data_IF_192868388567
#
_entry.id   IF_192868388567
#
_cell.length_a   1.000
_cell.length_b   1.000
_cell.length_c   1.000
_cell.angle_alpha   90.00
_cell.angle_beta   90.00
_cell.angle_gamma   90.00
#
_symmetry.space_group_name_H-M   'P 1'
#
loop_
_entity.id
_entity.type
_entity.pdbx_description
1 polymer ?
#
# COMPACT_ATOMS: atom_id res chain seq x y z
N UNK A 1 -16.42 -30.98 -0.87
CA UNK A 1 -17.45 -30.41 -1.42
C UNK A 1 -17.31 -29.42 -1.80
N UNK A 2 -17.20 -29.11 -3.56
CA UNK A 2 -17.21 -28.23 -4.40
C UNK A 2 -18.21 -27.40 -4.45
N UNK A 3 -18.46 -26.10 -4.06
CA UNK A 3 -19.38 -25.13 -4.99
C UNK A 3 -18.65 -24.35 -6.00
N UNK A 4 -19.45 -24.71 -7.37
CA UNK A 4 -18.72 -23.97 -8.18
C UNK A 4 -19.52 -22.34 -8.68
N UNK A 5 -18.25 -21.65 -9.30
CA UNK A 5 -18.65 -20.35 -9.56
C UNK A 5 -19.75 -20.74 -10.93
N UNK A 6 -21.20 -20.13 -11.02
CA UNK A 6 -22.01 -19.79 -12.50
C UNK A 6 -21.43 -19.27 -13.36
N UNK A 7 -20.95 -19.12 -14.54
CA UNK A 7 -20.90 -18.43 -15.69
C UNK A 7 -21.66 -18.36 -16.69
N UNK A 8 -22.43 -17.83 -16.73
CA UNK A 8 -22.92 -17.37 -17.64
C UNK A 8 -22.44 -16.83 -19.43
N UNK A 9 -23.20 -17.83 -20.09
CA UNK A 9 -22.76 -17.66 -21.16
C UNK A 9 -23.49 -16.66 -22.41
N UNK A 10 -23.13 -15.28 -22.54
CA UNK A 10 -23.45 -15.02 -23.77
C UNK A 10 -23.33 -15.36 -25.24
N UNK A 11 -24.44 -15.96 -25.67
CA UNK A 11 -24.03 -16.75 -27.10
C UNK A 11 -24.45 -15.35 -28.26
N UNK A 12 -22.77 -15.81 -28.47
CA UNK A 12 -22.86 -14.83 -29.83
C UNK A 12 -24.08 -15.24 -31.22
N UNK A 13 -24.61 -13.59 -32.06
CA UNK A 13 -25.51 -13.86 -32.90
C UNK A 13 -24.44 -12.92 -34.37
N UNK A 14 -24.24 -14.06 -35.15
CA UNK A 14 -23.46 -13.64 -36.04
C UNK A 14 -24.40 -13.32 -37.24
N UNK A 15 -24.51 -11.74 -37.64
CA UNK A 15 -25.01 -11.56 -38.59
C UNK A 15 -24.39 -10.78 -40.41
N UNK A 16 -24.84 -11.56 -41.25
CA UNK A 16 -24.16 -11.89 -42.12
C UNK A 16 -24.90 -9.99 -43.21
N UNK A 17 -24.05 -9.40 -43.34
CA UNK A 17 -23.66 -8.13 -44.21
C UNK A 17 -24.14 -8.27 -45.45
N UNK A 18 -25.42 -7.93 -45.81
CA UNK A 18 -25.56 -7.89 -47.35
C UNK A 18 -25.69 -5.94 -47.87
N UNK A 19 -24.58 -6.20 -48.68
CA UNK A 19 -24.39 -4.99 -49.42
C UNK A 19 -25.69 -4.88 -50.46
N UNK A 20 -26.06 -3.81 -50.23
CA UNK A 20 -27.31 -3.02 -51.15
C UNK A 20 -26.42 -1.39 -51.28
N UNK A 21 -25.98 -1.50 -52.62
CA UNK A 21 -26.23 0.62 -53.01
C UNK A 21 -27.01 1.23 -53.21
N UNK A 22 -27.37 2.16 -52.77
CA UNK A 22 -27.73 3.31 -53.06
C UNK A 22 -27.35 4.30 -53.09
N UNK A 23 -27.73 5.42 -53.99
CA UNK A 23 -27.72 6.30 -54.70
C UNK A 23 -27.34 7.14 -54.12
N UNK A 24 -26.50 8.75 -53.78
CA UNK A 24 -26.38 9.60 -53.40
C UNK A 24 -27.47 10.45 -53.64
N UNK A 25 -28.43 10.77 -52.38
CA UNK A 25 -29.14 12.32 -52.47
C UNK A 25 -28.95 12.72 -51.10
N UNK A 26 -28.21 13.91 -51.62
CA UNK A 26 -28.01 15.05 -50.89
C UNK A 26 -28.88 15.34 -49.90
N UNK A 27 -28.93 14.90 -48.41
CA UNK A 27 -30.16 15.92 -47.99
C UNK A 27 -29.47 16.52 -46.65
N UNK A 28 -30.13 17.72 -46.73
CA UNK A 28 -28.93 18.56 -45.61
C UNK A 28 -29.13 17.87 -44.16
N UNK A 29 -28.31 17.88 -43.23
CA UNK A 29 -28.01 17.13 -41.99
C UNK A 29 -28.93 18.41 -41.41
N UNK A 30 -29.51 18.59 -40.28
CA UNK A 30 -29.99 19.87 -38.85
C UNK A 30 -28.40 19.86 -38.04
N UNK A 31 -27.86 20.43 -38.05
CA UNK A 31 -26.94 21.19 -37.08
C UNK A 31 -27.83 20.67 -36.18
N UNK A 32 -27.08 19.70 -35.06
CA UNK A 32 -27.38 19.61 -33.97
C UNK A 32 -26.67 20.57 -33.07
N UNK A 33 -27.54 21.31 -32.34
CA UNK A 33 -26.54 22.50 -31.30
C UNK A 33 -25.85 21.60 -30.28
N UNK A 34 -24.43 22.62 -30.18
CA UNK A 34 -23.13 21.70 -29.71
C UNK A 34 -23.09 20.93 -28.56
N UNK A 35 -22.84 19.90 -28.57
CA UNK A 35 -22.17 19.17 -27.87
C UNK A 35 -20.88 19.79 -27.14
N UNK A 36 -20.58 20.67 -26.53
CA UNK A 36 -20.06 20.88 -25.71
C UNK A 36 -19.31 19.78 -24.82
N UNK A 37 -18.04 19.95 -24.71
CA UNK A 37 -17.75 18.48 -24.20
C UNK A 37 -17.21 19.52 -22.84
N UNK A 38 -18.00 19.35 -22.07
CA UNK A 38 -17.92 19.51 -20.75
C UNK A 38 -16.86 19.01 -20.32
N UNK A 39 -15.35 20.52 -20.30
CA UNK A 39 -14.34 20.07 -19.38
C UNK A 39 -14.59 19.33 -18.03
N UNK A 40 -14.12 17.78 -18.08
CA UNK A 40 -14.40 17.68 -16.55
C UNK A 40 -13.12 18.32 -16.12
N UNK A 41 -13.60 19.33 -15.20
CA UNK A 41 -12.06 19.72 -14.58
C UNK A 41 -11.57 18.94 -13.53
N UNK A 42 -10.28 18.62 -13.61
CA UNK A 42 -9.58 17.44 -12.75
C UNK A 42 -9.41 17.66 -11.49
N UNK A 43 -10.40 17.22 -11.10
CA UNK A 43 -10.96 17.66 -9.40
C UNK A 43 -9.60 17.20 -8.68
N UNK A 44 -8.96 18.28 -8.08
CA UNK A 44 -8.01 18.49 -7.38
C UNK A 44 -8.00 17.26 -6.10
N UNK A 45 -7.01 16.34 -5.66
CA UNK A 45 -6.54 15.60 -4.75
C UNK A 45 -7.36 16.25 -3.56
N UNK A 46 -8.12 15.34 -3.04
CA UNK A 46 -8.38 15.83 -0.77
C UNK A 46 -7.52 15.07 -0.71
N UNK A 47 -7.39 15.81 0.77
CA UNK A 47 -6.86 15.04 2.15
C UNK A 47 -7.38 15.49 3.06
N UNK A 48 -8.04 14.41 3.15
CA UNK A 48 -8.84 14.44 4.81
C UNK A 48 -7.93 13.19 5.82
N UNK A 49 -7.70 14.36 7.01
CA UNK A 49 -7.13 13.17 8.47
C UNK A 49 -8.30 12.93 8.83
N UNK A 50 -8.06 11.44 9.26
CA UNK A 50 -8.63 11.04 10.10
C UNK A 50 -8.65 10.03 11.55
N UNK A 51 -8.88 10.69 11.99
CA UNK A 51 -8.08 10.12 13.72
C UNK A 51 -8.54 8.55 14.07
N UNK A 52 -7.59 7.64 13.78
CA UNK A 52 -7.98 6.41 14.14
C UNK A 52 -8.11 5.94 15.91
N UNK A 53 -8.85 6.23 16.21
CA UNK A 53 -9.81 5.98 17.86
C UNK A 53 -8.91 4.35 18.22
N UNK A 54 -8.13 4.48 19.40
CA UNK A 54 -7.32 3.21 20.02
C UNK A 54 -8.54 3.72 21.65
N UNK A 55 -7.43 2.84 22.42
CA UNK A 55 -7.93 2.58 23.90
C UNK A 55 -7.76 3.45 24.55
N UNK A 56 -7.09 4.71 24.21
CA UNK A 56 -6.89 6.07 25.01
C UNK A 56 -7.15 7.08 24.24
N UNK A 57 -7.79 8.51 23.93
CA UNK A 57 -7.12 9.64 23.37
C UNK A 57 -5.63 9.46 22.97
N UNK A 58 -4.69 9.89 24.11
CA UNK A 58 -2.88 9.25 24.36
C UNK A 58 -2.94 8.68 22.80
N UNK A 59 -3.10 7.37 22.46
CA UNK A 59 -2.54 6.52 21.70
C UNK A 59 -3.59 6.97 20.14
N UNK A 60 -4.70 7.74 20.82
CA UNK A 60 -5.19 8.45 19.01
C UNK A 60 -4.33 8.54 17.62
N UNK A 61 -4.13 8.68 16.74
CA UNK A 61 -3.19 8.47 15.67
C UNK A 61 -3.93 8.76 14.27
N UNK A 62 -3.20 9.81 13.60
CA UNK A 62 -3.60 10.13 12.54
C UNK A 62 -3.30 9.66 11.38
N UNK A 63 -4.60 9.25 10.84
CA UNK A 63 -4.41 8.71 9.17
C UNK A 63 -5.02 9.74 8.11
N UNK A 64 -4.07 10.01 7.26
CA UNK A 64 -3.88 10.83 6.18
C UNK A 64 -4.65 10.08 4.82
N UNK A 65 -5.80 10.33 4.71
CA UNK A 65 -6.73 9.86 3.18
C UNK A 65 -6.42 10.90 2.19
N UNK A 66 -6.02 10.60 1.04
CA UNK A 66 -5.50 11.21 0.23
C UNK A 66 -5.97 10.64 -1.28
N UNK A 67 -7.30 11.11 -1.92
CA UNK A 67 -7.99 10.56 -2.74
C UNK A 67 -8.06 11.72 -4.09
N UNK A 68 -7.36 11.37 -5.00
CA UNK A 68 -7.49 11.41 -6.57
C UNK A 68 -8.61 12.15 -7.00
N UNK A 69 -9.79 11.36 -6.59
CA UNK A 69 -11.04 11.99 -7.38
C UNK A 69 -11.63 11.05 -8.43
N UNK A 70 -10.37 9.78 -8.85
CA UNK A 70 -10.37 9.17 -9.80
C UNK A 70 -10.46 7.91 -9.39
N UNK A 71 -10.82 6.68 -9.98
CA UNK A 71 -10.88 5.33 -9.83
C UNK A 71 -9.50 4.85 -10.05
N UNK A 72 -9.11 4.22 -9.11
CA UNK A 72 -7.75 3.23 -8.86
C UNK A 72 -7.81 2.63 -7.67
N UNK A 73 -6.36 2.10 -7.56
CA UNK A 73 -6.14 1.37 -6.20
C UNK A 73 -5.90 1.67 -5.15
N UNK A 74 -5.98 1.06 -3.70
CA UNK A 74 -5.88 1.99 -2.58
C UNK A 74 -4.70 1.30 -1.89
N UNK A 75 -3.70 2.41 -2.38
CA UNK A 75 -2.31 1.88 -0.95
C UNK A 75 -2.42 2.33 0.18
N UNK A 76 -1.66 2.08 1.32
CA UNK A 76 -1.63 1.90 2.57
C UNK A 76 0.07 2.37 2.63
N UNK A 77 0.71 3.07 3.69
CA UNK A 77 2.17 3.10 3.72
C UNK A 77 1.83 3.49 5.50
N UNK A 78 2.37 2.92 6.15
CA UNK A 78 2.54 2.56 7.59
C UNK A 78 3.75 2.78 8.22
N UNK A 79 3.88 3.57 9.07
CA UNK A 79 5.31 3.57 9.98
C UNK A 79 4.56 3.54 11.00
N UNK A 80 6.14 3.94 11.51
CA UNK A 80 6.15 3.68 13.87
C UNK A 80 5.42 2.60 14.11
N UNK A 81 5.59 1.46 13.70
CA UNK A 81 4.77 0.55 14.52
C UNK A 81 5.80 -0.24 15.54
N UNK A 82 7.09 -0.11 15.71
CA UNK A 82 8.36 0.00 16.32
C UNK A 82 8.33 1.42 16.85
N UNK A 83 8.11 2.53 17.95
CA UNK A 83 8.82 3.46 17.84
C UNK A 83 9.89 3.85 17.98
N UNK A 84 11.16 2.95 18.19
CA UNK A 84 12.39 3.24 18.24
C UNK A 84 12.97 2.99 16.67
N UNK A 85 12.22 2.63 15.68
CA UNK A 85 12.45 2.66 13.84
C UNK A 85 12.23 3.54 13.46
N UNK A 86 12.99 4.64 13.57
CA UNK A 86 12.45 6.54 13.39
C UNK A 86 12.49 6.57 12.14
N UNK A 87 13.41 5.93 10.96
CA UNK A 87 13.15 6.59 9.33
C UNK A 87 11.74 6.17 8.77
N UNK A 88 10.88 5.19 9.56
CA UNK A 88 9.78 4.63 8.97
C UNK A 88 8.49 5.65 8.97
N UNK A 89 8.27 6.63 10.55
CA UNK A 89 7.51 7.92 10.69
C UNK A 89 8.07 8.51 10.10
N UNK A 90 9.14 9.07 9.57
CA UNK A 90 9.90 10.50 8.81
C UNK A 90 9.38 10.22 7.27
N UNK A 91 9.66 8.64 6.61
CA UNK A 91 9.38 8.75 5.35
C UNK A 91 7.42 8.90 5.22
N UNK A 92 7.12 8.24 6.08
CA UNK A 92 5.74 8.31 6.19
C UNK A 92 5.15 9.79 6.08
N UNK A 93 5.84 11.11 6.92
CA UNK A 93 5.57 12.45 7.16
C UNK A 93 6.11 12.97 5.70
N UNK A 94 7.25 12.35 4.54
CA UNK A 94 7.01 13.17 3.15
C UNK A 94 6.33 12.67 2.27
N UNK A 95 5.67 10.64 2.55
CA UNK A 95 4.76 10.19 2.01
C UNK A 95 3.47 10.94 1.63
N UNK A 96 2.85 11.46 2.69
CA UNK A 96 1.34 12.11 2.91
C UNK A 96 1.47 13.16 1.80
N UNK A 97 2.40 13.60 2.00
CA UNK A 97 2.47 14.87 0.89
C UNK A 97 2.41 14.50 -1.05
N UNK A 98 2.05 13.65 -0.74
CA UNK A 98 2.30 13.32 -2.64
C UNK A 98 0.89 13.20 -2.45
N UNK A 99 0.35 13.64 -4.08
CA UNK A 99 -0.99 13.63 -4.53
C UNK A 99 -1.30 12.76 -5.53
N UNK A 100 -1.82 12.02 -5.57
CA UNK A 100 -1.91 10.46 -6.78
C UNK A 100 -2.82 11.09 -7.90
N UNK A 101 -2.42 10.52 -8.94
CA UNK A 101 -3.15 10.61 -10.43
C UNK A 101 -4.27 10.14 -10.36
N UNK A 102 -4.67 8.73 -9.71
CA UNK A 102 -5.80 8.01 -9.49
C UNK A 102 -5.81 7.20 -8.11
N UNK A 103 -6.75 6.66 -7.86
CA UNK A 103 -6.89 5.73 -6.61
C UNK A 103 -6.83 6.52 -5.13
N UNK A 104 -6.39 5.94 -4.72
CA UNK A 104 -6.30 6.54 -2.85
C UNK A 104 -5.39 5.94 -2.56
N UNK A 105 -4.47 7.41 -1.60
CA UNK A 105 -2.85 6.66 -0.73
C UNK A 105 -3.44 7.33 0.64
N UNK A 106 -3.49 5.79 1.56
CA UNK A 106 -3.65 5.99 2.90
C UNK A 106 -2.11 6.09 3.76
N UNK A 107 -1.77 7.10 4.27
CA UNK A 107 -0.38 7.09 4.92
C UNK A 107 -0.78 7.13 6.35
N UNK A 108 -0.03 6.56 7.63
CA UNK A 108 -0.25 6.13 8.93
C UNK A 108 1.07 6.48 9.20
N UNK A 109 1.45 7.88 9.63
CA UNK A 109 2.83 7.86 9.97
C UNK A 109 3.62 7.18 11.16
N UNK A 110 2.55 7.14 12.19
CA UNK A 110 2.72 6.83 13.89
C UNK A 110 1.39 5.73 14.21
N UNK A 111 1.80 4.96 13.67
CA UNK A 111 0.85 3.61 14.14
C UNK A 111 0.90 3.29 15.87
N UNK A 112 1.66 3.61 15.97
CA UNK A 112 2.01 2.84 17.85
C UNK A 112 2.60 5.02 18.26
N UNK A 113 1.90 5.83 18.10
CA UNK A 113 1.96 6.84 18.61
C UNK A 113 3.13 7.40 19.67
N UNK A 114 2.38 6.57 20.76
CA UNK A 114 2.99 6.58 22.05
C UNK A 114 4.38 5.62 21.87
N UNK A 115 4.63 4.92 21.23
CA UNK A 115 6.04 4.35 21.27
C UNK A 115 6.98 5.08 20.80
N UNK A 116 6.43 5.91 19.44
CA UNK A 116 7.10 7.19 18.67
C UNK A 116 7.63 8.05 19.46
N UNK A 117 6.55 8.52 20.61
CA UNK A 117 6.71 9.48 20.90
C UNK A 117 8.37 9.41 22.23
N UNK A 118 7.63 8.31 22.61
CA UNK A 118 8.84 7.88 23.76
C UNK A 118 10.39 7.21 23.38
N UNK A 119 10.50 7.58 21.96
CA UNK A 119 11.49 6.27 21.19
C UNK A 119 12.00 4.79 21.42
N UNK A 120 10.42 4.15 21.81
CA UNK A 120 11.02 3.48 22.35
C UNK A 120 10.13 1.69 21.54
N UNK A 121 10.54 0.87 21.48
CA UNK A 121 9.95 -0.22 20.90
C UNK A 121 8.75 -0.54 20.94
N UNK A 122 8.04 -0.39 22.20
CA UNK A 122 6.58 -0.73 22.32
C UNK A 122 6.40 0.45 23.24
N UNK A 123 4.73 0.46 23.39
CA UNK A 123 4.29 1.14 24.21
C UNK A 123 3.60 0.06 25.21
N UNK A 124 3.18 1.02 26.62
CA UNK A 124 2.16 -0.08 27.81
C UNK A 124 1.41 -0.38 27.37
N UNK A 125 0.56 -1.66 27.83
CA UNK A 125 -0.66 -1.92 27.16
C UNK A 125 -0.68 -2.97 25.90
N UNK A 126 -0.10 -1.99 24.60
CA UNK A 126 0.03 -2.78 23.30
C UNK A 126 1.33 -3.09 23.34
N UNK A 127 2.40 -3.50 24.38
CA UNK A 127 3.67 -4.84 23.44
C UNK A 127 3.93 -4.61 22.33
N UNK A 128 4.38 -5.68 21.73
CA UNK A 128 4.72 -5.63 20.08
C UNK A 128 3.61 -6.01 19.52
N UNK A 129 3.00 -4.29 19.08
CA UNK A 129 2.16 -4.24 18.34
C UNK A 129 1.98 -5.86 16.78
N UNK A 130 3.53 -5.86 16.35
CA UNK A 130 3.76 -5.96 15.38
C UNK A 130 3.60 -7.97 15.56
N UNK A 131 2.35 -8.40 16.82
CA UNK A 131 2.07 -9.92 17.20
C UNK A 131 1.02 -9.47 17.56
N UNK A 132 0.29 -8.47 17.37
CA UNK A 132 -1.17 -8.23 17.54
C UNK A 132 -2.40 -8.30 16.47
N UNK A 133 -1.94 -8.54 15.32
CA UNK A 133 -2.48 -8.56 14.23
C UNK A 133 -3.35 -9.88 13.79
N UNK A 134 -4.01 -10.38 13.14
CA UNK A 134 -4.99 -11.33 12.82
C UNK A 134 -3.99 -13.01 12.84
N UNK A 135 -4.42 -14.32 13.00
CA UNK A 135 -3.24 -15.45 12.94
C UNK A 135 -3.98 -15.94 11.95
N UNK A 136 -5.61 -16.10 12.22
CA UNK A 136 -6.46 -16.73 11.53
C UNK A 136 -7.24 -16.02 10.81
N UNK A 137 -8.15 -16.09 9.53
CA UNK A 137 -8.65 -15.93 8.65
C UNK A 137 -9.90 -15.22 9.41
N UNK A 138 -10.58 -15.26 10.67
CA UNK A 138 -11.42 -14.64 10.76
C UNK A 138 -11.28 -14.51 12.74
N UNK A 139 -9.94 -14.18 12.44
CA UNK A 139 -9.75 -13.57 14.15
C UNK A 139 -9.32 -12.43 14.15
N UNK A 140 -9.27 -12.10 15.65
CA UNK A 140 -9.61 -10.59 15.77
C UNK A 140 -8.33 -9.85 16.20
N UNK A 141 -7.94 -8.91 15.96
CA UNK A 141 -6.74 -8.63 16.66
C UNK A 141 -6.61 -8.13 18.06
N UNK A 142 -5.44 -8.61 19.01
CA UNK A 142 -5.65 -8.64 20.20
C UNK A 142 -5.63 -7.21 20.97
N UNK A 143 -4.96 -5.98 20.04
CA UNK A 143 -4.88 -4.90 20.81
C UNK A 143 -5.95 -4.00 19.93
N UNK A 144 -6.56 -3.22 20.56
CA UNK A 144 -7.45 -2.31 20.14
C UNK A 144 -6.39 -0.99 19.33
N UNK A 145 -5.55 -0.95 19.54
CA UNK A 145 -4.71 -0.16 18.33
C UNK A 145 -4.12 -0.92 16.84
N UNK A 146 -4.27 -2.43 17.21
CA UNK A 146 -3.79 -2.63 15.92
C UNK A 146 -4.91 -3.15 15.03
N UNK A 147 -6.87 -3.30 16.04
CA UNK A 147 -8.27 -3.19 15.40
C UNK A 147 -8.25 -2.06 14.71
N UNK A 148 -8.10 -0.85 15.54
CA UNK A 148 -8.36 0.22 14.61
C UNK A 148 -7.29 0.46 12.94
N UNK A 149 -6.21 -0.15 13.13
CA UNK A 149 -5.59 0.07 11.69
C UNK A 149 -6.39 -1.08 10.78
N UNK A 150 -6.30 -2.05 10.92
CA UNK A 150 -7.07 -3.35 10.63
C UNK A 150 -8.43 -3.09 10.23
N UNK A 151 -9.50 -2.23 10.98
CA UNK A 151 -10.79 -1.39 10.50
C UNK A 151 -10.32 -0.85 9.04
N UNK A 152 -9.32 0.25 9.34
CA UNK A 152 -8.92 1.04 8.00
C UNK A 152 -8.61 0.08 7.04
N UNK A 153 -8.11 -1.03 7.22
CA UNK A 153 -7.21 -1.68 5.93
C UNK A 153 -8.50 -1.99 5.06
N UNK A 154 -9.45 -2.50 6.00
CA UNK A 154 -11.12 -3.23 5.35
C UNK A 154 -12.13 -1.67 4.79
N UNK A 155 -12.03 -0.57 5.51
CA UNK A 155 -12.62 0.39 5.15
C UNK A 155 -12.36 0.54 3.94
N UNK A 156 -11.25 0.77 3.80
CA UNK A 156 -10.60 1.72 2.47
C UNK A 156 -10.56 0.30 1.52
N UNK A 157 -10.89 -0.58 1.40
CA UNK A 157 -10.02 -1.80 0.51
C UNK A 157 -8.91 -1.70 0.12
N UNK A 158 -8.11 -1.89 0.95
CA UNK A 158 -6.36 -2.01 0.74
C UNK A 158 -6.39 -2.68 -0.12
N UNK A 159 -5.36 -2.21 -0.94
CA UNK A 159 -5.11 -3.38 -2.46
C UNK A 159 -3.71 -3.34 -2.27
N UNK A 160 -2.60 -2.27 -1.87
CA UNK A 160 -1.39 -2.56 -1.22
C UNK A 160 -0.91 -2.12 -0.47
N UNK A 161 0.09 -2.76 0.49
CA UNK A 161 0.14 -1.74 2.12
C UNK A 161 1.86 -1.83 2.06
N UNK A 162 2.57 -1.35 2.28
CA UNK A 162 4.02 -0.91 3.00
C UNK A 162 4.27 -0.34 4.49
N UNK A 163 4.37 -1.43 5.23
CA UNK A 163 5.09 -1.35 6.93
C UNK A 163 6.29 -1.13 6.78
N UNK A 164 6.87 0.17 7.01
CA UNK A 164 8.23 0.55 7.26
C UNK A 164 8.63 0.20 8.69
N UNK A 165 9.85 -0.37 8.63
CA UNK A 165 10.57 -1.14 9.64
C UNK A 165 12.25 -0.46 9.17
N UNK A 166 13.09 -1.00 10.46
CA UNK A 166 14.16 -1.49 10.64
C UNK A 166 15.19 -1.96 11.36
N UNK A 167 15.58 -2.76 10.37
CA UNK A 167 16.59 -4.10 10.96
C UNK A 167 18.03 -3.49 11.50
N UNK A 168 18.44 -4.05 12.19
CA UNK A 168 19.72 -3.81 12.99
C UNK A 168 20.85 -4.33 11.84
N UNK A 169 21.19 -5.02 11.48
CA UNK A 169 22.42 -5.14 10.49
C UNK A 169 21.83 -5.73 9.14
N UNK A 170 22.64 -5.40 7.97
CA UNK A 170 22.36 -6.00 6.62
C UNK A 170 22.44 -6.92 6.51
N UNK A 171 20.85 -7.69 5.96
CA UNK A 171 20.86 -9.27 6.19
C UNK A 171 21.67 -10.44 5.14
N UNK A 172 22.35 -9.56 3.95
CA UNK A 172 23.46 -10.12 3.69
C UNK A 172 24.36 -10.66 4.02
N UNK A 173 24.85 -9.50 5.34
CA UNK A 173 25.90 -9.45 5.87
C UNK A 173 25.32 -10.48 7.08
N UNK A 174 24.72 -10.56 7.83
CA UNK A 174 24.21 -11.11 9.00
C UNK A 174 22.64 -11.53 8.52
N UNK A 175 22.59 -13.04 8.25
CA UNK A 175 21.07 -13.27 8.09
C UNK A 175 20.19 -13.29 9.08
N UNK A 176 20.74 -13.57 10.28
CA UNK A 176 19.53 -13.28 11.37
C UNK A 176 19.57 -11.40 11.68
N UNK A 177 19.51 -11.26 11.05
CA UNK A 177 18.96 -9.83 11.03
C UNK A 177 18.34 -9.57 9.70
N UNK A 178 17.24 -8.45 9.51
CA UNK A 178 16.43 -8.18 8.92
C UNK A 178 16.27 -6.95 8.06
N UNK A 179 17.54 -6.22 8.15
CA UNK A 179 17.92 -4.95 7.95
C UNK A 179 18.13 -5.08 5.82
N UNK A 180 17.90 -3.67 5.34
CA UNK A 180 17.61 -4.44 3.94
C UNK A 180 16.80 -5.27 3.35
N UNK A 181 15.60 -5.89 3.59
CA UNK A 181 14.58 -6.81 3.22
C UNK A 181 13.98 -6.14 2.51
N UNK A 182 13.23 -6.52 1.69
CA UNK A 182 11.55 -6.54 1.46
C UNK A 182 10.89 -7.72 2.06
N UNK A 183 10.03 -8.25 2.86
CA UNK A 183 9.61 -9.20 3.23
C UNK A 183 7.92 -9.21 2.76
N UNK A 184 7.56 -10.21 2.24
CA UNK A 184 6.02 -10.63 1.37
C UNK A 184 5.81 -12.08 1.94
N UNK A 185 4.28 -11.87 1.98
CA UNK A 185 3.39 -13.03 1.91
C UNK A 185 3.25 -13.79 0.18
N UNK A 186 3.60 -15.11 0.07
CA UNK A 186 3.43 -14.99 -1.35
C UNK A 186 1.68 -15.11 -2.11
N UNK A 187 1.42 -14.51 -2.37
CA UNK A 187 -0.15 -14.03 -3.03
C UNK A 187 0.12 -13.88 -4.12
N UNK A 188 -0.72 -14.48 -5.16
CA UNK A 188 -0.58 -13.78 -6.54
C UNK A 188 -0.25 -12.33 -7.02
N UNK A 189 1.31 -12.14 -7.83
CA UNK A 189 1.51 -11.10 -7.93
C UNK A 189 2.49 -10.37 -6.97
N UNK A 190 2.51 -10.57 -5.61
CA UNK A 190 3.13 -10.25 -4.36
C UNK A 190 4.49 -10.14 -4.92
N UNK A 191 5.17 -11.61 -5.81
CA UNK A 191 6.14 -11.37 -5.95
C UNK A 191 7.06 -10.40 -6.66
N UNK A 192 6.45 -10.14 -7.91
CA UNK A 192 6.43 -9.48 -9.30
C UNK A 192 6.50 -7.92 -8.62
N UNK A 193 5.80 -7.50 -7.85
CA UNK A 193 5.70 -5.62 -7.20
C UNK A 193 6.81 -6.02 -6.06
N UNK A 194 7.13 -7.14 -5.07
CA UNK A 194 8.66 -6.97 -4.73
C UNK A 194 9.56 -6.84 -5.34
N UNK A 195 10.11 -7.83 -6.36
CA UNK A 195 11.34 -7.60 -7.33
C UNK A 195 11.04 -6.54 -8.01
N UNK A 196 10.09 -5.17 -8.73
CA UNK A 196 10.03 -4.14 -8.67
C UNK A 196 10.67 -3.65 -7.88
N UNK A 197 10.07 -3.03 -6.90
CA UNK A 197 10.51 -2.82 -5.71
C UNK A 197 12.03 -2.44 -5.35
N UNK A 198 12.52 -4.12 -4.99
CA UNK A 198 14.02 -4.31 -4.84
C UNK A 198 14.56 -3.80 -5.92
N UNK A 199 14.51 -4.14 -7.15
CA UNK A 199 15.64 -3.66 -8.44
C UNK A 199 15.86 -2.57 -7.80
N UNK A 200 14.53 -1.44 -7.77
CA UNK A 200 14.77 0.21 -8.14
C UNK A 200 15.45 0.56 -6.32
N UNK A 201 15.41 0.12 -5.92
CA UNK A 201 15.98 0.31 -4.05
C UNK A 201 17.69 0.04 -4.48
N UNK A 202 17.78 -1.02 -5.14
CA UNK A 202 19.76 -1.80 -5.19
C UNK A 202 19.93 -0.45 -6.27
N UNK A 203 19.46 0.07 -6.97
CA UNK A 203 20.07 1.19 -7.95
C UNK A 203 20.74 2.13 -7.59
N UNK A 204 22.17 2.43 -7.19
CA UNK A 204 23.15 3.23 -6.89
C UNK A 204 23.72 2.68 -5.81
N UNK A 205 23.55 1.31 -5.40
CA UNK A 205 24.18 0.83 -4.00
C UNK A 205 25.66 0.25 -4.12
N UNK A 206 26.48 0.30 -3.79
CA UNK A 206 28.05 0.35 -4.56
C UNK A 206 28.26 -1.47 -3.87
N UNK A 207 27.91 -1.95 -2.82
CA UNK A 207 28.42 -3.46 -2.53
C UNK A 207 27.07 -3.89 -2.62
N UNK A 208 27.24 -5.10 -3.01
CA UNK A 208 26.39 -6.15 -3.38
C UNK A 208 25.91 -6.97 -1.79
N UNK A 209 26.34 -7.07 -1.19
CA UNK A 209 26.39 -7.53 0.48
C UNK A 209 25.60 -6.43 1.02
N UNK A 210 25.13 -5.01 0.64
CA UNK A 210 24.42 -4.24 1.20
C UNK A 210 23.02 -3.94 0.42
N UNK A 211 22.88 -5.42 -0.67
CA UNK A 211 21.33 -5.22 -1.76
C UNK A 211 20.26 -5.32 -0.63
N UNK A 212 19.17 -4.56 -0.92
CA UNK A 212 17.88 -5.61 -0.18
C UNK A 212 17.70 -6.72 -1.04
N UNK A 213 17.09 -7.81 0.00
CA UNK A 213 16.66 -9.16 -0.17
C UNK A 213 15.00 -9.22 -0.64
N UNK A 214 14.75 -9.96 -1.20
CA UNK A 214 13.19 -10.37 -1.45
C UNK A 214 12.89 -11.55 -0.28
N UNK A 215 12.24 -11.73 0.48
CA UNK A 215 12.35 -12.84 1.55
C UNK A 215 10.53 -12.82 1.86
N UNK A 216 10.66 -14.16 1.97
CA UNK A 216 9.18 -14.44 1.78
C UNK A 216 8.55 -15.03 3.59
N UNK A 217 7.41 -15.03 3.41
CA UNK A 217 6.97 -14.96 4.95
C UNK A 217 7.27 -14.23 6.06
N UNK A 218 6.50 -13.09 6.40
CA UNK A 218 6.62 -12.30 7.36
C UNK A 218 6.60 -12.94 8.48
N UNK A 219 6.44 -12.68 9.49
CA UNK A 219 6.05 -13.48 10.59
C UNK A 219 4.62 -13.55 11.29
N UNK A 220 4.37 -14.49 12.04
CA UNK A 220 2.27 -14.58 12.51
C UNK A 220 2.12 -13.61 13.24
N UNK A 221 1.28 -12.77 12.82
CA UNK A 221 0.89 -11.68 13.75
C UNK A 221 0.99 -10.28 13.30
N UNK A 222 2.36 -10.22 12.47
CA UNK A 222 2.51 -9.07 11.69
C UNK A 222 1.39 -8.20 10.80
N UNK A 223 1.39 -7.24 10.70
CA UNK A 223 0.67 -6.12 9.93
C UNK A 223 0.20 -6.76 8.70
N UNK A 224 1.61 -6.89 7.87
CA UNK A 224 1.84 -7.22 6.84
C UNK A 224 1.46 -8.59 5.99
N UNK A 225 1.58 -9.85 7.39
CA UNK A 225 1.35 -11.23 6.86
C UNK A 225 -0.30 -11.43 7.16
N UNK A 226 -0.63 -10.64 8.04
CA UNK A 226 -1.97 -10.95 8.45
C UNK A 226 -2.80 -10.12 7.29
N UNK A 227 -2.57 -8.97 6.37
CA UNK A 227 -3.25 -7.98 5.76
C UNK A 227 -3.18 -9.26 4.16
N UNK A 228 -1.88 -9.70 4.31
CA UNK A 228 -1.93 -10.65 2.77
C UNK A 228 -2.77 -12.05 2.90
N UNK A 229 -1.70 -12.49 4.17
CA UNK A 229 -3.18 -13.78 4.20
C UNK A 229 -4.66 -14.03 4.29
N UNK A 230 -5.09 -12.79 5.10
CA UNK A 230 -6.45 -13.16 5.51
C UNK A 230 -7.55 -11.97 4.39
N UNK A 231 -6.62 -10.89 3.88
CA UNK A 231 -7.18 -9.94 3.38
C UNK A 231 -6.99 -9.92 1.90
N UNK A 232 -6.22 -10.64 1.21
CA UNK A 232 -5.39 -10.61 0.06
C UNK A 232 -4.87 -9.39 -0.16
N UNK A 233 -4.50 -8.11 0.71
CA UNK A 233 -3.63 -7.38 0.26
C UNK A 233 -2.25 -7.59 -0.06
N UNK A 234 -1.80 -7.27 -1.24
CA UNK A 234 -0.28 -6.92 -1.72
C UNK A 234 0.44 -6.47 -0.74
N UNK A 235 0.59 -6.82 0.65
CA UNK A 235 1.75 -6.30 1.47
C UNK A 235 2.90 -6.68 2.07
N UNK A 236 3.94 -5.62 1.96
CA UNK A 236 5.11 -6.04 2.59
C UNK A 236 5.54 -5.25 3.85
N UNK A 237 6.38 -5.97 4.59
CA UNK A 237 7.05 -5.49 5.65
C UNK A 237 8.59 -4.73 4.87
N UNK A 238 8.75 -3.59 4.55
CA UNK A 238 10.06 -2.84 4.66
C UNK A 238 11.13 -2.88 5.37
N UNK A 239 12.42 -3.62 5.53
CA UNK A 239 12.94 -3.30 6.86
C UNK A 239 14.69 -2.70 5.88
N UNK A 240 14.27 -1.50 6.73
CA UNK A 240 16.18 -0.69 6.36
C UNK A 240 17.10 -1.43 7.37
N UNK A 241 18.08 -0.90 6.93
CA UNK A 241 18.99 -1.20 7.85
C UNK A 241 19.81 0.07 9.04
N UNK A 242 19.75 -0.20 10.31
CA UNK A 242 20.07 1.39 11.25
C UNK A 242 21.72 0.94 10.89
N UNK A 243 22.38 0.97 10.40
CA UNK A 243 23.93 0.87 9.77
C UNK A 243 23.85 2.13 8.83
N UNK A 244 22.93 2.09 7.84
CA UNK A 244 23.17 3.18 7.05
C UNK A 244 22.86 4.21 7.49
N UNK A 245 22.95 5.40 7.36
CA UNK A 245 22.75 7.25 7.69
C UNK A 245 20.77 7.12 8.00
N UNK A 246 20.60 7.75 8.84
CA UNK A 246 18.94 7.83 8.52
C UNK A 246 18.34 8.28 7.29
N UNK A 247 18.84 9.11 6.83
CA UNK A 247 18.79 10.00 5.14
C UNK A 247 18.27 9.27 4.35
N UNK A 248 19.47 8.18 4.67
CA UNK A 248 19.34 6.95 2.94
C UNK A 248 18.21 5.98 3.60
N UNK A 249 18.08 5.74 5.13
CA UNK A 249 16.53 5.23 5.50
C UNK A 249 15.43 5.68 4.84
N UNK A 250 15.51 6.88 5.34
CA UNK A 250 14.04 7.68 5.11
C UNK A 250 14.12 7.69 3.64
N UNK A 251 15.14 7.93 2.70
CA UNK A 251 14.87 8.25 1.37
C UNK A 251 14.78 6.51 0.52
N UNK A 252 15.19 5.66 1.15
CA UNK A 252 14.80 4.03 0.83
C UNK A 252 13.15 4.06 0.92
N UNK A 253 12.49 3.74 2.16
CA UNK A 253 11.36 4.16 2.58
C UNK A 253 10.31 5.02 0.97
N UNK A 254 10.98 6.34 1.01
CA UNK A 254 10.08 7.41 0.18
C UNK A 254 10.22 6.56 -1.28
N UNK A 255 11.67 5.91 -1.68
CA UNK A 255 11.48 5.48 -3.01
C UNK A 255 11.07 4.23 -2.98
N UNK A 256 10.77 3.15 -2.27
CA UNK A 256 10.06 1.99 -2.40
C UNK A 256 8.46 2.68 -2.57
N UNK A 257 8.49 3.39 -1.70
CA UNK A 257 6.67 3.71 -2.24
C UNK A 257 6.63 3.94 -3.65
N UNK A 258 7.27 5.48 -3.99
CA UNK A 258 6.97 5.88 -5.09
C UNK A 258 7.38 4.71 -6.41
N UNK A 259 8.28 3.80 -6.21
CA UNK A 259 8.57 2.57 -7.85
C UNK A 259 7.06 1.78 -7.40
N UNK A 260 6.58 1.44 -5.98
CA UNK A 260 5.16 0.94 -6.19
C UNK A 260 3.86 2.33 -6.99
N UNK A 261 4.46 2.95 -6.07
CA UNK A 261 2.95 4.17 -6.90
C UNK A 261 3.12 4.17 -7.88
N UNK A 262 4.43 4.54 -8.92
CA UNK A 262 4.44 4.39 -10.50
C UNK A 262 4.46 2.80 -10.79
N UNK A 263 4.45 2.02 -10.69
CA UNK A 263 3.92 0.77 -10.87
C UNK A 263 2.61 0.57 -10.98
N UNK A 264 1.82 1.78 -10.21
CA UNK A 264 0.35 1.81 -10.45
C UNK A 264 -0.27 2.27 -11.11
N UNK A 265 0.82 3.41 -11.75
CA UNK A 265 0.46 4.34 -12.61
C UNK A 265 -0.54 5.56 -11.61
N UNK A 266 -0.30 5.60 -10.11
CA UNK A 266 -0.67 6.69 -9.16
C UNK A 266 0.05 7.91 -9.14
N UNK A 267 1.64 7.90 -10.06
CA UNK A 267 2.53 8.94 -9.93
C UNK A 267 2.72 9.55 -11.47
#
# INVERSE_FOLDING_TARGET
MRFGRIMNKLKGFTVAATVIGFSLVAASIPSFPGFTPTNAEAQAATVTKVTLAQSTARQDTPLYVIKSGKPGPAVMIVGGVHGNETSGPKAADKIKNIRPKKGTLLVLPRANIVAVQKGTRTSPGVGDMNRTFPRTKNGKCTKNTSQSIWNAIKKYDVDYLIDLHEGYNYHKIKPSSMGQTLIYYPISGSRTVGLKIINELNKGIGSSSKYFTLVKYPYEGTLARAAAQHLGVKAFTMETCRKSAQSIRINNGDKATKTLLNHLGML
#
